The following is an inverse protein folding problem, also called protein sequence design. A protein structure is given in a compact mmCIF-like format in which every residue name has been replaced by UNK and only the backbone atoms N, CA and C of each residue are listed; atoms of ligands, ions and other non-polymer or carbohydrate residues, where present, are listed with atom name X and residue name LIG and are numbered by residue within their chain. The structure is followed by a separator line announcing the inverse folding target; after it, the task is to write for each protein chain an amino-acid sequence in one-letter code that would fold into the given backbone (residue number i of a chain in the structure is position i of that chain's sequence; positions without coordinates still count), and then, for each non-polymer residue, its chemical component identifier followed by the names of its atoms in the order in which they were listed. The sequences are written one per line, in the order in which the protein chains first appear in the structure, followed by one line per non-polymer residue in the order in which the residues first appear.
data_IF_215205783300
#
_entry.id   IF_215205783300
#
_cell.length_a   1.000
_cell.length_b   1.000
_cell.length_c   1.000
_cell.angle_alpha   90.00
_cell.angle_beta   90.00
_cell.angle_gamma   90.00
#
_symmetry.space_group_name_H-M   'P 1'
#
loop_
_entity.id
_entity.type
_entity.pdbx_description
1 polymer ?
#
# COMPACT_ATOMS: atom_id res chain seq x y z
N UNK A 1 -88.05 -45.79 89.14
CA UNK A 1 -87.29 -46.66 88.25
C UNK A 1 -87.86 -46.17 86.84
N UNK A 2 -86.65 -46.01 85.77
CA UNK A 2 -86.67 -45.80 84.65
C UNK A 2 -87.84 -44.73 83.96
N UNK A 3 -87.29 -43.92 83.16
CA UNK A 3 -85.79 -44.20 82.59
C UNK A 3 -85.39 -42.91 80.96
N UNK A 4 -84.58 -42.04 80.68
CA UNK A 4 -83.88 -41.56 79.59
C UNK A 4 -84.97 -40.84 78.82
N UNK A 5 -85.02 -39.47 78.38
CA UNK A 5 -84.51 -38.83 76.78
C UNK A 5 -84.24 -37.14 77.26
N UNK A 6 -83.44 -36.81 77.23
CA UNK A 6 -82.74 -36.50 75.35
C UNK A 6 -81.08 -36.23 75.09
N UNK A 7 -80.54 -37.27 74.95
CA UNK A 7 -79.02 -36.57 74.82
C UNK A 7 -78.97 -36.25 73.40
N UNK A 8 -79.24 -35.73 72.71
CA UNK A 8 -79.13 -35.33 70.99
C UNK A 8 -77.26 -34.36 71.50
N UNK A 9 -76.86 -35.55 71.19
CA UNK A 9 -75.18 -35.20 70.74
C UNK A 9 -74.79 -35.17 69.49
N UNK A 10 -74.89 -33.73 68.68
CA UNK A 10 -73.93 -33.52 67.93
C UNK A 10 -73.24 -34.24 67.65
N UNK A 11 -72.63 -35.03 67.08
CA UNK A 11 -71.54 -35.63 66.50
C UNK A 11 -70.65 -35.35 65.19
N UNK A 12 -69.69 -34.81 65.48
CA UNK A 12 -68.49 -35.22 63.78
C UNK A 12 -69.41 -35.40 62.70
N UNK A 13 -68.94 -33.61 62.02
CA UNK A 13 -67.99 -33.44 61.23
C UNK A 13 -67.60 -33.77 60.38
N UNK A 14 -67.27 -33.49 58.76
CA UNK A 14 -66.51 -33.68 57.85
C UNK A 14 -65.43 -34.08 57.74
N UNK A 15 -64.88 -35.02 58.37
CA UNK A 15 -63.20 -35.28 58.28
C UNK A 15 -62.91 -35.90 56.88
N UNK A 16 -62.43 -35.11 56.03
CA UNK A 16 -61.82 -36.05 54.98
C UNK A 16 -60.84 -37.22 55.33
N UNK A 17 -61.00 -38.24 54.97
CA UNK A 17 -60.16 -39.45 55.02
C UNK A 17 -58.49 -38.90 55.20
N UNK A 18 -57.89 -39.28 56.32
CA UNK A 18 -56.73 -38.29 56.69
C UNK A 18 -55.67 -39.13 55.69
N UNK A 19 -55.90 -39.80 55.04
CA UNK A 19 -54.84 -40.18 53.54
C UNK A 19 -54.91 -39.42 52.44
N UNK A 20 -56.15 -38.55 52.03
CA UNK A 20 -56.40 -37.75 51.09
C UNK A 20 -55.71 -36.52 51.59
N UNK A 21 -56.22 -35.91 53.10
CA UNK A 21 -55.67 -35.14 53.52
C UNK A 21 -54.13 -34.65 53.48
N UNK A 22 -53.53 -36.06 53.40
CA UNK A 22 -51.47 -36.25 53.50
C UNK A 22 -51.67 -36.39 51.96
N UNK A 23 -52.39 -37.00 51.01
CA UNK A 23 -51.61 -36.80 49.76
C UNK A 23 -52.04 -35.37 49.46
N UNK A 24 -53.47 -34.57 49.70
CA UNK A 24 -53.50 -33.23 49.56
C UNK A 24 -52.34 -32.17 49.74
N UNK A 25 -51.74 -32.40 50.84
CA UNK A 25 -50.58 -31.35 51.33
C UNK A 25 -49.43 -32.12 50.75
N UNK A 26 -48.88 -32.91 50.37
CA UNK A 26 -47.85 -33.31 49.20
C UNK A 26 -47.89 -32.91 48.44
N UNK A 27 -49.36 -33.04 47.44
CA UNK A 27 -49.36 -32.31 46.42
C UNK A 27 -49.26 -30.72 45.91
N UNK A 28 -49.29 -29.99 47.43
CA UNK A 28 -49.54 -28.49 47.64
C UNK A 28 -47.72 -28.57 47.48
N UNK A 29 -46.93 -29.82 48.48
CA UNK A 29 -45.71 -29.02 48.69
C UNK A 29 -44.74 -29.34 47.13
N UNK A 30 -45.22 -30.69 46.62
CA UNK A 30 -44.50 -31.00 45.40
C UNK A 30 -44.91 -29.60 44.82
N UNK A 31 -46.11 -28.43 44.54
CA UNK A 31 -46.37 -27.79 43.69
C UNK A 31 -45.24 -26.64 43.83
N UNK A 32 -45.36 -26.79 45.37
CA UNK A 32 -44.59 -25.17 45.40
C UNK A 32 -42.89 -25.50 45.33
N UNK A 33 -42.32 -26.62 45.08
CA UNK A 33 -41.17 -27.05 44.71
C UNK A 33 -40.99 -26.89 43.22
N UNK A 34 -42.10 -27.16 42.26
CA UNK A 34 -41.87 -27.01 41.43
C UNK A 34 -41.79 -25.93 40.57
N UNK A 35 -42.32 -24.88 41.01
CA UNK A 35 -42.60 -23.25 40.99
C UNK A 35 -41.56 -22.57 42.04
N UNK A 36 -40.90 -23.06 42.61
CA UNK A 36 -39.52 -22.60 43.04
C UNK A 36 -38.39 -23.14 42.49
N UNK A 37 -38.27 -24.26 41.93
CA UNK A 37 -37.34 -24.85 40.71
C UNK A 37 -37.49 -24.46 39.15
N UNK A 38 -38.97 -24.29 39.08
CA UNK A 38 -39.00 -23.04 37.86
C UNK A 38 -38.48 -21.50 37.80
N UNK A 39 -38.67 -21.04 38.87
CA UNK A 39 -37.96 -19.76 39.03
C UNK A 39 -36.64 -19.25 39.15
N UNK A 40 -35.89 -20.71 40.08
CA UNK A 40 -34.45 -20.53 40.02
C UNK A 40 -33.96 -21.19 38.41
N UNK A 41 -35.01 -22.00 37.88
CA UNK A 41 -34.19 -22.41 36.06
C UNK A 41 -34.28 -20.92 34.98
N UNK A 42 -35.45 -20.18 35.55
CA UNK A 42 -35.80 -18.56 34.87
C UNK A 42 -34.52 -17.75 35.21
N UNK A 43 -34.38 -17.11 37.04
CA UNK A 43 -33.13 -16.67 36.77
C UNK A 43 -31.38 -17.36 36.54
N UNK A 44 -31.00 -18.82 36.62
CA UNK A 44 -29.96 -19.17 35.94
C UNK A 44 -30.03 -18.78 34.32
N UNK A 45 -30.70 -19.22 33.89
CA UNK A 45 -31.35 -18.79 32.21
C UNK A 45 -30.90 -17.40 32.18
N UNK A 46 -31.28 -16.53 32.83
CA UNK A 46 -31.39 -14.97 32.61
C UNK A 46 -29.43 -14.54 32.99
N UNK A 47 -29.00 -15.65 33.90
CA UNK A 47 -27.49 -15.31 34.22
C UNK A 47 -26.77 -16.33 33.24
N UNK A 48 -27.40 -16.97 32.52
CA UNK A 48 -26.16 -17.65 31.51
C UNK A 48 -26.23 -16.64 29.95
N UNK A 49 -27.27 -16.60 30.00
CA UNK A 49 -27.71 -15.46 28.74
C UNK A 49 -26.81 -14.09 28.95
N UNK A 50 -26.94 -13.49 30.33
CA UNK A 50 -25.67 -12.57 30.29
C UNK A 50 -24.44 -12.81 30.19
N UNK A 51 -24.06 -13.65 30.87
CA UNK A 51 -22.44 -14.36 30.73
C UNK A 51 -22.18 -14.54 29.29
N UNK A 52 -23.02 -14.88 28.44
CA UNK A 52 -22.54 -15.17 27.20
C UNK A 52 -22.64 -13.88 26.48
N UNK A 53 -23.36 -13.39 26.64
CA UNK A 53 -23.34 -11.66 26.21
C UNK A 53 -21.91 -10.92 26.54
N UNK A 54 -21.40 -10.98 27.78
CA UNK A 54 -20.17 -10.53 28.22
C UNK A 54 -18.65 -11.80 27.73
N UNK A 55 -19.43 -12.86 27.63
CA UNK A 55 -18.07 -13.75 26.97
C UNK A 55 -18.33 -13.08 25.18
N UNK A 56 -18.93 -13.02 24.63
CA UNK A 56 -19.43 -12.62 23.20
C UNK A 56 -18.98 -11.30 22.79
N UNK A 57 -18.69 -10.15 24.00
CA UNK A 57 -18.31 -8.25 24.07
C UNK A 57 -16.94 -8.72 24.11
N UNK A 58 -15.77 -9.46 25.31
CA UNK A 58 -14.82 -9.52 25.88
C UNK A 58 -13.51 -10.20 24.54
N UNK A 59 -14.61 -11.61 24.00
CA UNK A 59 -13.53 -12.10 23.06
C UNK A 59 -13.78 -11.05 21.55
N UNK A 60 -14.56 -10.51 20.93
CA UNK A 60 -14.69 -9.63 20.31
C UNK A 60 -13.71 -8.75 20.52
N UNK A 61 -13.41 -8.29 21.30
CA UNK A 61 -12.77 -6.64 21.59
C UNK A 61 -11.41 -7.12 21.74
N UNK A 62 -11.27 -8.37 22.51
CA UNK A 62 -9.54 -8.85 22.65
C UNK A 62 -9.12 -9.23 20.79
N UNK A 63 -10.23 -10.18 20.03
CA UNK A 63 -9.87 -10.97 19.00
C UNK A 63 -9.46 -9.28 17.91
N UNK A 64 -10.16 -7.91 18.52
CA UNK A 64 -9.85 -6.60 17.89
C UNK A 64 -8.91 -5.97 17.66
N UNK A 65 -8.09 -6.34 19.44
CA UNK A 65 -7.14 -5.83 19.87
C UNK A 65 -5.55 -6.69 19.16
N UNK A 66 -6.07 -7.95 19.06
CA UNK A 66 -5.04 -8.64 18.38
C UNK A 66 -4.49 -8.64 17.18
N UNK A 67 -5.79 -8.32 16.07
CA UNK A 67 -5.67 -7.63 14.78
C UNK A 67 -4.90 -6.45 14.64
N UNK A 68 -5.45 -5.42 15.85
CA UNK A 68 -4.59 -4.26 15.45
C UNK A 68 -3.09 -4.24 16.03
N UNK A 69 -2.26 -5.37 16.77
CA UNK A 69 -1.35 -5.76 17.02
C UNK A 69 -0.67 -6.55 15.83
N UNK A 70 -1.34 -7.08 15.45
CA UNK A 70 -0.58 -8.04 14.35
C UNK A 70 -0.41 -6.99 12.78
N UNK A 71 -1.64 -6.13 12.82
CA UNK A 71 -0.99 -5.16 11.24
C UNK A 71 0.15 -3.93 12.09
N UNK A 72 -0.13 -3.72 12.76
CA UNK A 72 1.17 -2.82 13.03
C UNK A 72 2.70 -3.94 13.27
N UNK A 73 2.14 -4.59 13.64
CA UNK A 73 3.85 -6.00 13.80
C UNK A 73 4.28 -6.24 12.07
N UNK A 74 2.79 -6.31 10.98
CA UNK A 74 3.18 -6.81 9.75
C UNK A 74 3.78 -5.38 9.25
N UNK A 75 2.95 -3.88 9.51
CA UNK A 75 3.96 -2.52 8.77
C UNK A 75 5.38 -2.30 9.34
N UNK A 76 5.69 -2.72 10.35
CA UNK A 76 6.94 -2.54 11.05
C UNK A 76 7.88 -3.68 9.99
N UNK A 77 7.18 -4.78 9.93
CA UNK A 77 7.72 -5.94 9.32
C UNK A 77 8.17 -5.27 7.78
N UNK A 78 7.00 -4.66 7.16
CA UNK A 78 6.79 -4.34 5.59
C UNK A 78 8.13 -3.35 5.53
N UNK A 79 8.31 -2.18 6.31
CA UNK A 79 8.81 -0.86 6.51
C UNK A 79 10.59 -1.26 6.79
N UNK A 80 11.12 -2.58 7.72
CA UNK A 80 12.37 -2.77 7.92
C UNK A 80 12.36 -3.66 6.69
N UNK A 81 12.11 -4.22 5.57
CA UNK A 81 12.61 -5.40 4.43
C UNK A 81 12.78 -3.86 3.28
N UNK A 82 11.62 -2.59 3.59
CA UNK A 82 12.18 -1.64 2.74
C UNK A 82 13.28 -1.19 3.20
N UNK A 83 13.81 -0.86 4.23
CA UNK A 83 14.57 -0.10 4.73
C UNK A 83 16.25 -0.56 4.77
N UNK A 84 16.10 -2.02 4.79
CA UNK A 84 17.04 -3.39 4.45
C UNK A 84 17.34 -3.14 2.71
N UNK A 85 16.27 -3.56 2.06
CA UNK A 85 16.16 -3.46 0.51
C UNK A 85 17.25 -2.08 0.35
N UNK A 86 16.41 -0.78 0.32
CA UNK A 86 17.27 0.47 0.10
C UNK A 86 18.99 0.76 0.65
N UNK A 87 19.04 -0.04 1.74
CA UNK A 87 20.23 -0.12 2.29
C UNK A 87 21.56 -0.66 1.49
N UNK A 88 20.81 -2.12 0.92
CA UNK A 88 21.55 -3.28 0.46
C UNK A 88 22.14 -2.47 -1.17
N UNK A 89 20.94 -1.91 -1.83
CA UNK A 89 21.52 -0.91 -3.06
C UNK A 89 22.03 0.23 -2.84
N UNK A 90 21.85 1.22 -2.17
CA UNK A 90 22.74 2.20 -1.48
C UNK A 90 24.44 1.44 -1.49
N UNK A 91 24.69 0.03 -0.93
CA UNK A 91 25.95 0.17 -0.70
C UNK A 91 26.58 -0.76 -2.18
N UNK A 92 25.81 -1.17 -2.59
CA UNK A 92 26.31 -1.86 -4.28
C UNK A 92 26.39 -0.49 -4.92
N UNK A 93 25.69 0.20 -4.99
CA UNK A 93 25.86 1.78 -5.84
C UNK A 93 27.38 2.70 -5.53
N UNK A 94 27.61 2.70 -4.24
CA UNK A 94 28.54 2.92 -3.49
C UNK A 94 30.09 1.84 -3.81
N UNK A 95 30.06 0.87 -4.36
CA UNK A 95 30.73 -0.30 -4.61
C UNK A 95 31.01 0.40 -6.34
N UNK A 96 29.75 0.58 -7.17
CA UNK A 96 30.29 0.65 -8.32
C UNK A 96 30.58 1.69 -8.44
N UNK A 97 30.18 3.35 -7.54
CA UNK A 97 30.95 4.84 -7.39
C UNK A 97 32.36 4.43 -7.34
N UNK A 98 32.88 3.65 -6.20
CA UNK A 98 34.29 3.45 -5.83
C UNK A 98 35.18 2.68 -7.24
N UNK A 99 34.27 1.65 -7.34
CA UNK A 99 34.83 1.20 -9.29
C UNK A 99 35.40 2.42 -10.44
N UNK A 100 34.03 3.02 -10.56
CA UNK A 100 33.80 4.02 -11.48
C UNK A 100 35.35 5.06 -11.32
N UNK A 101 34.86 5.33 -10.39
CA UNK A 101 36.01 7.15 -9.75
C UNK A 101 37.93 6.49 -9.51
N UNK A 102 38.06 4.64 -9.33
CA UNK A 102 39.51 4.10 -9.91
C UNK A 102 39.36 3.91 -11.33
N UNK A 103 39.14 3.92 -12.10
CA UNK A 103 39.12 4.03 -13.46
C UNK A 103 39.19 5.18 -13.98
N UNK A 104 38.92 6.50 -13.20
CA UNK A 104 38.89 7.74 -13.52
C UNK A 104 40.15 8.36 -13.37
N UNK A 105 40.74 7.99 -12.42
CA UNK A 105 42.20 7.93 -11.86
C UNK A 105 42.84 7.44 -12.55
N UNK A 106 42.92 6.38 -12.66
CA UNK A 106 43.36 5.42 -13.53
C UNK A 106 43.86 6.11 -15.22
N UNK A 107 42.78 6.64 -15.75
CA UNK A 107 42.90 7.18 -17.12
C UNK A 107 43.32 8.51 -17.00
N UNK A 108 43.28 9.65 -15.80
CA UNK A 108 43.93 10.92 -15.64
C UNK A 108 45.46 10.17 -15.84
N UNK A 109 46.10 9.59 -15.25
CA UNK A 109 47.19 9.03 -14.68
C UNK A 109 48.12 8.79 -16.27
N UNK A 110 47.22 8.10 -17.18
CA UNK A 110 47.66 7.45 -18.62
C UNK A 110 47.43 9.12 -19.18
N UNK A 111 46.99 9.93 -18.85
CA UNK A 111 46.17 11.15 -19.74
C UNK A 111 47.82 11.95 -19.90
N UNK A 112 48.36 12.17 -18.24
CA UNK A 112 49.55 13.02 -17.97
C UNK A 112 50.52 12.45 -18.65
N UNK A 113 50.72 11.28 -18.40
CA UNK A 113 52.08 10.44 -19.21
C UNK A 113 51.79 10.83 -20.62
N UNK A 114 51.04 10.91 -21.13
CA UNK A 114 50.67 11.19 -22.73
C UNK A 114 51.36 12.38 -23.19
N UNK A 115 50.86 13.13 -22.33
CA UNK A 115 51.13 14.70 -22.18
C UNK A 115 52.66 14.54 -21.78
N UNK A 116 53.09 14.85 -20.99
CA UNK A 116 54.71 14.23 -20.57
C UNK A 116 55.53 13.54 -22.00
N UNK A 117 55.38 12.92 -22.64
CA UNK A 117 55.98 11.80 -23.84
C UNK A 117 55.48 12.80 -25.03
N UNK A 118 54.55 13.62 -25.28
CA UNK A 118 54.77 14.53 -26.32
C UNK A 118 54.96 15.93 -26.51
N UNK A 119 55.88 16.02 -24.75
CA UNK A 119 56.47 17.30 -24.45
C UNK A 119 58.30 17.10 -24.44
N UNK A 120 58.15 15.68 -24.67
CA UNK A 120 59.43 15.10 -24.76
C UNK A 120 59.84 14.74 -26.66
N UNK A 121 58.67 14.73 -26.82
CA UNK A 121 58.81 14.16 -28.44
C UNK A 121 58.71 15.34 -29.28
N UNK A 122 58.84 16.49 -29.04
CA UNK A 122 58.88 18.32 -29.85
C UNK A 122 60.22 18.73 -30.16
N UNK A 123 61.11 18.41 -29.89
CA UNK A 123 62.55 18.25 -30.08
C UNK A 123 62.87 18.35 -31.70
N UNK A 124 61.77 18.18 -32.32
CA UNK A 124 62.00 18.52 -34.03
C UNK A 124 60.74 18.87 -34.69
N UNK A 125 61.10 19.89 -35.02
CA UNK A 125 60.31 20.21 -36.53
C UNK A 125 59.87 21.75 -36.66
N UNK A 126 60.59 22.89 -36.36
CA UNK A 126 60.07 23.86 -37.20
C UNK A 126 59.58 23.51 -38.61
N UNK A 127 58.34 23.69 -38.35
CA UNK A 127 57.36 24.24 -40.02
C UNK A 127 56.36 24.85 -40.11
N UNK A 128 55.95 25.73 -40.37
CA UNK A 128 54.95 27.37 -40.17
C UNK A 128 53.71 26.15 -40.60
N UNK A 129 52.56 26.77 -39.51
CA UNK A 129 51.36 26.29 -40.03
C UNK A 129 50.48 28.29 -39.59
N UNK A 130 49.98 29.12 -40.81
CA UNK A 130 49.25 29.84 -40.28
C UNK A 130 47.89 29.69 -39.40
N UNK A 131 47.55 30.19 -38.49
CA UNK A 131 46.45 30.45 -37.76
C UNK A 131 45.57 31.88 -38.04
N UNK A 132 44.43 31.35 -39.12
CA UNK A 132 43.65 32.10 -39.30
C UNK A 132 42.71 32.00 -38.02
N UNK A 133 42.38 33.53 -37.95
CA UNK A 133 41.24 34.02 -36.91
C UNK A 133 39.85 34.51 -37.97
N UNK A 134 38.98 34.71 -37.07
CA UNK A 134 38.23 35.72 -36.17
C UNK A 134 37.48 35.14 -35.21
N UNK A 135 37.84 36.08 -34.01
CA UNK A 135 37.09 36.31 -32.92
C UNK A 135 35.67 37.09 -33.11
N UNK A 136 35.09 36.45 -33.23
CA UNK A 136 33.37 37.76 -33.14
C UNK A 136 33.07 38.47 -31.45
N UNK A 137 33.80 39.71 -31.28
CA UNK A 137 33.02 40.34 -30.59
C UNK A 137 31.96 40.87 -30.80
N UNK A 138 30.96 40.81 -30.09
CA UNK A 138 30.07 42.24 -29.94
C UNK A 138 29.42 41.79 -28.32
N UNK A 139 29.71 43.03 -27.95
CA UNK A 139 29.46 43.83 -26.32
C UNK A 139 28.71 44.26 -26.88
N UNK A 140 27.07 44.58 -26.59
CA UNK A 140 26.01 45.80 -25.99
C UNK A 140 25.34 45.77 -24.88
N UNK A 141 26.01 46.38 -23.83
CA UNK A 141 25.45 46.88 -22.38
C UNK A 141 24.10 47.33 -22.67
N UNK A 142 22.90 46.83 -22.48
CA UNK A 142 21.83 47.42 -21.77
C UNK A 142 20.98 47.06 -20.43
N UNK A 143 21.05 48.14 -19.36
CA UNK A 143 21.00 48.52 -17.86
C UNK A 143 19.28 47.39 -17.70
N UNK A 144 19.85 47.23 -16.33
CA UNK A 144 18.30 46.56 -15.19
C UNK A 144 17.16 47.22 -16.01
N UNK A 145 16.53 45.96 -15.39
CA UNK A 145 15.06 46.08 -14.88
C UNK A 145 15.05 44.73 -14.44
N UNK A 146 14.35 45.22 -12.74
CA UNK A 146 14.15 44.30 -11.96
C UNK A 146 12.82 43.98 -12.08
N UNK A 147 12.50 42.75 -12.63
CA UNK A 147 11.16 42.25 -13.50
C UNK A 147 10.80 40.81 -12.43
N UNK A 148 10.56 41.11 -11.42
CA UNK A 148 9.92 40.28 -10.59
C UNK A 148 8.82 39.11 -11.30
N UNK A 149 9.20 38.08 -12.11
CA UNK A 149 7.69 37.65 -12.82
C UNK A 149 8.15 36.28 -11.79
N UNK A 150 6.90 35.68 -11.42
CA UNK A 150 6.69 34.72 -10.57
C UNK A 150 6.64 33.45 -11.31
N UNK A 151 6.96 32.39 -10.57
CA UNK A 151 6.72 31.08 -10.20
C UNK A 151 6.58 30.54 -12.00
N UNK A 152 7.64 29.59 -12.31
CA UNK A 152 7.22 28.84 -13.27
C UNK A 152 8.05 27.05 -13.00
N UNK A 153 7.77 26.17 -12.53
CA UNK A 153 8.29 25.54 -12.31
C UNK A 153 9.09 24.85 -13.13
N UNK A 154 10.52 25.01 -13.42
CA UNK A 154 12.06 24.21 -14.38
C UNK A 154 11.48 22.98 -14.13
N UNK A 155 10.94 22.20 -14.36
CA UNK A 155 11.33 20.48 -14.34
C UNK A 155 12.39 20.18 -15.92
N UNK A 156 13.16 19.25 -15.94
CA UNK A 156 14.00 18.76 -16.46
C UNK A 156 13.77 18.21 -17.69
N UNK A 157 13.36 18.96 -18.84
CA UNK A 157 13.31 19.38 -20.37
C UNK A 157 14.05 17.86 -20.61
N UNK A 158 15.66 17.74 -20.22
CA UNK A 158 16.66 16.33 -19.98
C UNK A 158 16.10 15.12 -20.38
N UNK A 159 15.00 14.56 -19.56
CA UNK A 159 14.46 13.26 -19.45
C UNK A 159 13.79 13.07 -20.81
N UNK A 160 13.05 13.73 -21.49
CA UNK A 160 11.81 13.99 -21.93
C UNK A 160 12.83 14.21 -23.17
N UNK A 161 13.83 14.56 -23.55
CA UNK A 161 14.86 14.79 -24.45
C UNK A 161 15.27 13.51 -24.62
N UNK A 162 16.29 12.75 -23.84
CA UNK A 162 16.61 11.36 -23.64
C UNK A 162 15.91 10.56 -23.92
N UNK A 163 15.23 10.20 -23.74
CA UNK A 163 13.95 9.42 -23.76
C UNK A 163 13.47 9.60 -25.87
N UNK A 164 13.16 10.24 -25.82
CA UNK A 164 12.56 10.64 -27.83
C UNK A 164 14.42 10.44 -28.35
N UNK A 165 15.35 10.54 -27.96
CA UNK A 165 16.21 10.35 -28.69
C UNK A 165 16.79 8.89 -28.76
N UNK A 166 16.46 7.99 -27.36
CA UNK A 166 16.95 6.34 -27.45
C UNK A 166 15.25 5.82 -28.31
N UNK A 167 14.42 6.43 -28.19
CA UNK A 167 13.06 6.05 -28.99
C UNK A 167 13.43 5.79 -30.54
N UNK A 168 13.99 7.14 -31.05
CA UNK A 168 14.87 7.10 -32.49
C UNK A 168 15.76 6.32 -33.10
N UNK A 169 16.64 5.54 -32.28
CA UNK A 169 17.56 4.66 -32.03
C UNK A 169 17.03 2.69 -31.80
N UNK A 170 17.35 2.26 -32.81
CA UNK A 170 16.32 0.67 -32.92
C UNK A 170 16.84 -0.11 -31.76
N UNK A 171 18.00 -0.12 -31.37
CA UNK A 171 19.28 -1.06 -30.44
C UNK A 171 18.80 -0.36 -29.31
N UNK A 172 18.68 1.18 -28.99
CA UNK A 172 18.24 1.57 -27.59
C UNK A 172 16.69 1.33 -27.64
N UNK A 173 16.13 1.61 -28.48
CA UNK A 173 15.12 1.48 -27.89
C UNK A 173 14.59 -0.07 -27.44
N UNK A 174 14.91 -1.23 -27.95
CA UNK A 174 15.20 -2.17 -27.70
C UNK A 174 15.10 -2.64 -26.24
N UNK A 175 16.66 -2.10 -26.24
CA UNK A 175 17.42 -2.55 -25.06
C UNK A 175 16.82 -1.80 -23.47
N UNK A 176 15.89 -0.23 -23.84
CA UNK A 176 15.65 0.45 -22.71
C UNK A 176 14.38 1.00 -22.68
N UNK A 177 13.91 0.99 -23.75
CA UNK A 177 12.85 1.49 -23.95
C UNK A 177 11.54 0.13 -23.64
N UNK A 178 11.85 -0.85 -24.40
CA UNK A 178 10.77 -1.96 -24.56
C UNK A 178 10.89 -2.81 -23.01
N UNK A 179 11.81 -2.69 -21.65
CA UNK A 179 11.86 -3.40 -20.87
C UNK A 179 10.62 -2.24 -20.04
N UNK A 180 11.07 -1.10 -19.95
CA UNK A 180 10.35 -0.07 -19.29
C UNK A 180 8.37 -0.14 -19.77
N UNK A 181 8.40 -0.51 -20.96
CA UNK A 181 7.13 -0.34 -21.79
C UNK A 181 6.60 -1.13 -21.36
N UNK A 182 7.21 -2.37 -21.26
CA UNK A 182 6.90 -3.67 -20.16
C UNK A 182 6.22 -4.03 -18.85
N UNK A 183 7.16 -3.20 -18.08
CA UNK A 183 6.64 -3.32 -16.87
C UNK A 183 5.48 -1.42 -16.69
N UNK A 184 5.49 -0.84 -17.50
CA UNK A 184 4.05 -0.48 -17.50
C UNK A 184 2.90 -0.94 -17.73
N UNK A 185 3.05 -1.88 -18.82
CA UNK A 185 1.54 -2.79 -19.14
C UNK A 185 1.40 -3.77 -17.62
N UNK A 186 2.37 -4.02 -17.09
CA UNK A 186 1.96 -4.97 -15.99
C UNK A 186 1.36 -3.76 -14.91
N UNK A 187 2.15 -2.95 -14.57
CA UNK A 187 1.55 -1.95 -13.72
C UNK A 187 -0.03 -1.84 -13.98
N UNK A 188 -0.31 -1.22 -15.45
CA UNK A 188 -1.22 -1.00 -15.68
C UNK A 188 -2.38 -1.97 -15.51
N UNK A 189 -2.12 -3.38 -16.14
CA UNK A 189 -3.08 -4.77 -15.65
C UNK A 189 -3.25 -4.51 -13.88
N UNK A 190 -2.17 -4.49 -13.20
CA UNK A 190 -2.69 -4.36 -12.00
C UNK A 190 -3.87 -3.58 -11.56
N UNK A 191 -3.29 -2.28 -11.99
CA UNK A 191 -4.52 -1.30 -12.07
C UNK A 191 -6.16 -1.49 -12.20
N UNK A 192 -6.23 -1.77 -12.80
CA UNK A 192 -7.48 -2.58 -13.73
C UNK A 192 -7.82 -3.76 -13.18
N UNK A 193 -6.99 -4.75 -12.59
CA UNK A 193 -7.47 -5.35 -11.75
C UNK A 193 -7.78 -5.41 -10.35
N UNK A 194 -7.61 -3.64 -9.38
CA UNK A 194 -7.75 -3.37 -8.53
C UNK A 194 -9.07 -2.76 -8.44
N UNK A 195 -9.42 -1.73 -9.65
CA UNK A 195 -11.03 -1.26 -9.66
C UNK A 195 -12.00 -2.05 -9.70
N UNK A 196 -11.89 -3.44 -8.91
CA UNK A 196 -12.85 -4.11 -8.82
C UNK A 196 -14.44 -3.86 -10.08
N UNK A 197 -14.04 -3.65 -10.89
CA UNK A 197 -15.22 -2.72 -11.78
C UNK A 197 -15.46 -3.92 -13.27
N UNK A 198 -16.44 -4.62 -13.02
CA UNK A 198 -16.80 -5.63 -13.67
C UNK A 198 -17.18 -5.38 -14.96
N UNK A 199 -17.23 -3.97 -15.74
CA UNK A 199 -17.37 -3.10 -16.99
C UNK A 199 -16.13 -3.21 -17.64
N UNK A 200 -14.67 -3.56 -17.26
CA UNK A 200 -13.54 -3.18 -17.56
C UNK A 200 -13.24 -5.03 -18.27
N UNK A 201 -13.30 -5.86 -17.20
CA UNK A 201 -13.35 -7.59 -17.28
C UNK A 201 -13.45 -8.05 -18.62
N UNK A 202 -14.46 -7.49 -19.27
CA UNK A 202 -14.39 -7.89 -20.88
C UNK A 202 -14.15 -6.86 -21.77
N UNK A 203 -13.62 -6.20 -21.56
CA UNK A 203 -12.53 -5.28 -22.34
C UNK A 203 -11.00 -5.81 -22.34
N UNK A 204 -10.83 -6.28 -23.79
CA UNK A 204 -9.25 -6.26 -24.31
C UNK A 204 -8.01 -5.31 -23.91
N UNK A 205 -7.34 -5.65 -22.75
CA UNK A 205 -6.46 -4.54 -22.16
C UNK A 205 -6.46 -3.23 -23.14
N UNK A 206 -6.87 -2.16 -22.21
CA UNK A 206 -6.59 -0.82 -22.70
C UNK A 206 -5.53 -0.53 -23.59
N UNK A 207 -5.65 0.32 -24.16
CA UNK A 207 -4.35 1.17 -24.69
C UNK A 207 -3.48 1.86 -23.49
N UNK A 208 -2.26 1.74 -23.40
CA UNK A 208 -1.46 2.56 -22.13
C UNK A 208 -1.52 3.99 -21.94
N UNK A 209 -1.54 4.24 -23.12
CA UNK A 209 -1.92 6.17 -23.39
C UNK A 209 -3.22 6.25 -22.80
N UNK A 210 -4.29 5.63 -22.48
CA UNK A 210 -5.47 5.69 -22.07
C UNK A 210 -5.63 5.49 -20.90
N UNK A 211 -4.62 4.38 -19.98
CA UNK A 211 -4.96 4.63 -18.88
C UNK A 211 -3.71 5.58 -18.05
N UNK A 212 -2.87 6.02 -18.96
CA UNK A 212 -1.73 6.94 -18.10
C UNK A 212 -2.38 8.08 -18.43
N UNK A 213 -3.20 8.44 -19.28
CA UNK A 213 -4.52 9.79 -19.18
C UNK A 213 -5.33 10.23 -17.86
N UNK A 214 -5.32 8.82 -17.58
CA UNK A 214 -6.32 8.76 -16.50
C UNK A 214 -5.44 9.48 -14.94
N UNK A 215 -6.28 10.53 -14.53
CA UNK A 215 -5.89 11.28 -13.21
C UNK A 215 -5.63 10.09 -12.18
N UNK A 216 -7.17 9.25 -12.00
CA UNK A 216 -7.12 8.16 -10.82
C UNK A 216 -5.97 7.26 -11.00
N UNK A 217 -5.41 6.79 -12.20
CA UNK A 217 -4.33 6.06 -12.60
C UNK A 217 -3.24 6.29 -12.37
N UNK A 218 -2.81 8.09 -12.62
CA UNK A 218 -1.57 8.85 -12.30
C UNK A 218 -1.66 8.87 -10.60
N UNK A 219 -2.76 9.20 -10.12
CA UNK A 219 -2.50 9.12 -8.27
C UNK A 219 -2.48 7.74 -7.57
N UNK A 220 -2.81 6.56 -8.73
CA UNK A 220 -2.87 5.59 -8.04
C UNK A 220 -1.11 4.97 -7.75
N UNK A 221 -0.63 5.18 -9.33
CA UNK A 221 0.90 5.17 -9.23
C UNK A 221 1.72 5.75 -8.66
N UNK A 222 0.98 7.09 -8.05
CA UNK A 222 1.56 7.90 -7.36
C UNK A 222 1.96 7.31 -5.49
N UNK A 223 0.54 6.57 -5.03
CA UNK A 223 0.26 6.07 -3.95
C UNK A 223 1.26 5.23 -3.58
N UNK A 224 1.18 4.15 -4.90
CA UNK A 224 2.36 3.14 -5.06
C UNK A 224 3.82 3.22 -5.07
N UNK A 225 3.67 4.51 -5.28
CA UNK A 225 5.45 5.03 -5.51
C UNK A 225 6.00 5.66 -4.23
N UNK A 226 5.03 5.89 -3.20
CA UNK A 226 4.73 6.56 -1.95
C UNK A 226 5.05 8.22 -2.00
N UNK A 227 4.66 8.39 -2.90
CA UNK A 227 4.75 10.39 -3.51
C UNK A 227 6.28 10.50 -4.72
N UNK A 228 7.02 9.02 -4.51
CA UNK A 228 8.47 9.24 -5.36
C UNK A 228 8.39 9.81 -6.49
N UNK A 229 7.29 9.82 -7.12
CA UNK A 229 6.88 10.58 -8.77
C UNK A 229 6.63 11.38 -8.64
N UNK A 230 7.13 12.34 -9.22
CA UNK A 230 7.95 14.07 -9.61
C UNK A 230 6.31 13.55 -10.95
N UNK A 231 5.56 14.94 -11.20
CA UNK A 231 4.19 15.50 -12.54
C UNK A 231 5.51 15.48 -13.62
N UNK A 232 6.76 15.48 -13.94
CA UNK A 232 7.69 15.23 -14.62
C UNK A 232 7.58 13.81 -14.73
N UNK A 233 7.96 12.75 -13.95
CA UNK A 233 8.21 11.39 -14.07
C UNK A 233 6.76 10.77 -14.66
N UNK A 234 5.47 11.59 -14.34
CA UNK A 234 4.26 11.64 -15.05
C UNK A 234 4.16 11.86 -16.31
N UNK A 235 4.61 13.00 -16.94
CA UNK A 235 4.57 13.20 -17.98
C UNK A 235 5.59 12.53 -18.36
N UNK A 236 6.77 11.94 -18.57
CA UNK A 236 8.16 11.31 -18.99
C UNK A 236 6.98 9.56 -19.15
N UNK A 237 6.51 9.29 -18.59
CA UNK A 237 5.59 7.87 -18.27
C UNK A 237 4.35 7.90 -19.66
N UNK A 238 3.47 9.29 -19.76
CA UNK A 238 2.89 9.77 -20.93
C UNK A 238 3.75 9.64 -22.38
N UNK A 239 4.74 9.52 -22.40
CA UNK A 239 5.59 9.56 -23.90
C UNK A 239 6.03 7.64 -23.53
N UNK A 240 6.44 7.33 -22.79
CA UNK A 240 6.42 5.57 -23.00
C UNK A 240 5.20 5.04 -23.58
N UNK A 241 4.22 5.28 -22.79
CA UNK A 241 2.71 4.88 -23.17
C UNK A 241 2.58 5.37 -24.72
N UNK A 242 3.02 6.22 -25.38
CA UNK A 242 2.69 6.54 -26.63
C UNK A 242 3.65 6.00 -27.46
N UNK A 243 4.76 5.43 -27.24
CA UNK A 243 5.74 5.08 -27.87
C UNK A 243 5.56 3.42 -28.03
N UNK A 244 4.72 3.23 -26.92
CA UNK A 244 4.14 1.34 -26.43
C UNK A 244 2.88 1.28 -27.38
N UNK A 245 2.37 2.07 -27.68
CA UNK A 245 1.08 1.99 -28.55
C UNK A 245 1.22 2.17 -30.06
N UNK A 246 2.12 2.61 -30.27
CA UNK A 246 3.05 2.66 -31.95
C UNK A 246 3.70 1.66 -32.50
N UNK A 247 4.21 0.85 -31.27
CA UNK A 247 4.98 -0.48 -31.51
C UNK A 247 3.95 -1.99 -31.43
N UNK A 248 2.27 -1.60 -31.17
CA UNK A 248 1.50 -2.81 -31.37
C UNK A 248 0.91 -2.57 -32.94
N UNK A 249 0.58 -1.11 -33.18
CA UNK A 249 0.13 -1.11 -34.85
C UNK A 249 0.96 -0.95 -35.65
N UNK A 250 2.67 -1.57 -35.52
CA UNK A 250 3.28 -1.97 -36.80
C UNK A 250 3.69 -3.15 -36.69
#
# INVERSE_FOLDING_TARGET
MDSAASGVHLSAEGALPEELQTFMTELGRLEAVSKSRAQELARAKATERALSEQLAAVTYVAQKARHARLQLELDAAATQVRTEGARREAAEDRKRLSHITAQLKGVEARSISLDTQNEEGQDRSCHDIPREVPAGKRATAITGNMATLPNTFAGDHQLYRSLNCIHRHPRLSNLLLAPLVRLLRELGAQYTAALDDKSLAERVAPPLHSLCSLDAFQVWLRERACGALTDEDVRSLLFIANVADRHVAG
#
